data_IF_700351051472
#
_entry.id   IF_700351051472
#
_cell.length_a   1.000
_cell.length_b   1.000
_cell.length_c   1.000
_cell.angle_alpha   90.00
_cell.angle_beta   90.00
_cell.angle_gamma   90.00
#
_symmetry.space_group_name_H-M   'P 1'
#
loop_
_entity.id
_entity.type
_entity.pdbx_description
1 polymer ?
#
# COMPACT_ATOMS: atom_id res chain seq x y z
N UNK A 1 -9.20 -3.33 -8.90
CA UNK A 1 -8.88 -3.80 -9.94
C UNK A 1 -8.11 -5.13 -9.30
N UNK A 2 -6.90 -5.66 -10.06
CA UNK A 2 -5.95 -6.68 -9.81
C UNK A 2 -5.33 -6.44 -8.64
N UNK A 3 -5.12 -5.35 -7.72
CA UNK A 3 -4.45 -5.26 -6.66
C UNK A 3 -5.23 -5.16 -5.63
N UNK A 4 -6.66 -5.18 -5.80
CA UNK A 4 -7.69 -4.66 -4.95
C UNK A 4 -7.36 -5.77 -3.51
N UNK A 5 -7.00 -4.86 -1.98
CA UNK A 5 -6.66 -5.31 -1.20
C UNK A 5 -5.31 -5.31 -0.46
N UNK A 6 -4.61 -4.81 -1.75
CA UNK A 6 -3.11 -5.03 -1.69
C UNK A 6 -2.76 -3.51 -1.71
N UNK A 7 -2.70 -2.88 -3.03
CA UNK A 7 -2.77 -1.57 -3.26
C UNK A 7 -4.03 -0.71 -3.37
N UNK A 8 -4.11 -0.14 -1.81
CA UNK A 8 -4.91 1.25 -1.87
C UNK A 8 -4.70 2.59 -2.57
N UNK A 9 -5.58 3.02 -2.99
CA UNK A 9 -5.04 4.61 -3.59
C UNK A 9 -5.90 5.63 -2.78
N UNK A 10 -4.89 6.65 -2.36
CA UNK A 10 -5.55 7.66 -1.69
C UNK A 10 -5.41 9.87 -2.06
N UNK A 11 -6.47 10.20 -2.43
CA UNK A 11 -6.65 11.45 -2.98
C UNK A 11 -6.79 12.74 -1.52
N UNK A 12 -6.89 11.78 0.00
CA UNK A 12 -6.70 12.11 1.08
C UNK A 12 -5.13 13.02 1.11
N UNK A 13 -5.12 14.24 2.30
CA UNK A 13 -4.33 14.62 3.23
C UNK A 13 -3.53 13.68 3.93
N UNK A 14 -3.40 12.65 3.82
CA UNK A 14 -3.05 11.34 5.12
C UNK A 14 -1.89 12.28 5.96
N UNK A 15 -1.64 11.84 6.84
CA UNK A 15 -0.34 11.67 7.92
C UNK A 15 -0.62 10.34 8.26
N UNK A 16 0.95 10.21 8.96
CA UNK A 16 1.15 8.10 9.10
C UNK A 16 0.40 7.67 10.26
N UNK A 17 -0.36 8.47 10.88
CA UNK A 17 -1.38 8.44 12.37
C UNK A 17 -2.51 7.51 11.71
N UNK A 18 -3.12 8.11 10.42
CA UNK A 18 -4.37 7.81 9.86
C UNK A 18 -4.30 6.49 9.24
N UNK A 19 -3.01 5.91 8.86
CA UNK A 19 -2.52 4.59 8.29
C UNK A 19 -2.66 3.69 9.58
N UNK A 20 -2.03 3.93 10.83
CA UNK A 20 -2.03 2.79 11.76
C UNK A 20 -3.44 1.90 11.82
N UNK A 21 -3.00 0.71 11.30
CA UNK A 21 -4.15 -0.43 11.37
C UNK A 21 -4.41 -0.90 9.64
N UNK A 22 -3.92 -0.22 9.17
CA UNK A 22 -4.28 -0.52 7.80
C UNK A 22 -3.83 -1.73 6.76
N UNK A 23 -4.49 -2.25 6.55
CA UNK A 23 -4.37 -3.34 6.04
C UNK A 23 -3.43 -3.62 4.78
N UNK A 24 -3.54 -2.35 4.12
CA UNK A 24 -2.81 -2.65 2.26
C UNK A 24 -1.06 -2.37 2.77
N UNK A 25 -0.48 -3.16 1.83
CA UNK A 25 0.71 -3.25 1.99
C UNK A 25 1.07 -2.11 1.16
N UNK A 26 0.62 -1.52 0.49
CA UNK A 26 0.96 0.32 0.16
C UNK A 26 -0.39 0.97 -0.69
N UNK A 27 -0.29 2.42 0.46
CA UNK A 27 -1.35 3.33 -0.01
C UNK A 27 -0.84 4.51 -0.32
N UNK A 28 -0.91 4.19 -1.91
CA UNK A 28 -0.43 5.32 -2.57
C UNK A 28 -1.10 7.06 -2.37
N UNK A 29 -0.15 7.86 -2.28
CA UNK A 29 -0.74 9.27 -2.00
C UNK A 29 -0.68 9.95 -3.41
N UNK A 30 -1.80 9.97 -4.05
CA UNK A 30 -1.79 10.70 -5.14
C UNK A 30 -1.37 12.51 -5.48
N UNK A 31 -2.02 13.12 -3.69
CA UNK A 31 -1.66 14.46 -3.52
C UNK A 31 -0.05 14.62 -3.59
N UNK A 32 0.86 13.97 -3.31
CA UNK A 32 2.13 13.76 -2.90
C UNK A 32 3.01 13.67 -4.36
N UNK A 33 2.09 13.11 -5.21
CA UNK A 33 3.00 12.62 -6.48
C UNK A 33 2.96 13.30 -7.91
N UNK A 34 4.51 13.80 -7.91
CA UNK A 34 4.85 14.88 -9.29
C UNK A 34 5.29 14.04 -9.91
N UNK A 35 5.30 14.76 -11.33
CA UNK A 35 6.47 14.86 -12.53
C UNK A 35 7.04 16.16 -12.19
N UNK A 36 8.59 15.54 -11.86
CA UNK A 36 9.72 16.73 -12.27
C UNK A 36 10.26 16.49 -13.62
N UNK A 37 10.55 18.03 -14.47
CA UNK A 37 11.35 17.76 -15.42
C UNK A 37 10.83 16.99 -16.54
N UNK A 38 9.58 16.64 -16.47
CA UNK A 38 8.82 16.19 -17.41
C UNK A 38 8.84 14.71 -17.67
N UNK A 39 10.00 14.06 -16.76
CA UNK A 39 10.16 12.91 -17.24
C UNK A 39 10.68 11.89 -15.97
N UNK A 40 10.82 12.73 -15.12
CA UNK A 40 11.18 12.46 -13.67
C UNK A 40 9.73 12.09 -12.43
N UNK A 41 9.38 10.83 -12.56
CA UNK A 41 8.24 10.77 -11.70
C UNK A 41 8.66 10.59 -10.39
N UNK A 42 8.32 11.26 -9.26
CA UNK A 42 8.21 11.05 -7.88
C UNK A 42 6.71 10.85 -7.13
N UNK A 43 6.42 9.75 -6.47
CA UNK A 43 5.73 9.27 -5.96
C UNK A 43 6.20 8.72 -4.14
N UNK A 44 5.27 8.93 -3.75
CA UNK A 44 4.67 8.43 -2.19
C UNK A 44 3.99 7.36 -1.49
N UNK A 45 4.41 6.29 -1.08
CA UNK A 45 3.62 5.10 -0.81
C UNK A 45 3.92 5.52 0.86
N UNK A 46 2.41 5.44 1.57
CA UNK A 46 2.40 4.99 3.41
C UNK A 46 2.15 3.60 3.34
N UNK A 47 2.49 3.22 4.12
CA UNK A 47 2.19 1.42 5.01
C UNK A 47 2.24 1.82 6.11
N UNK A 48 1.34 0.73 6.95
CA UNK A 48 2.02 0.43 8.30
C UNK A 48 2.86 -1.11 7.84
N UNK A 49 4.15 -1.12 8.48
CA UNK A 49 4.72 -1.95 8.49
C UNK A 49 4.70 -3.19 9.08
N UNK A 50 4.26 -2.71 10.62
CA UNK A 50 3.67 -3.87 11.18
C UNK A 50 2.24 -4.90 10.69
N UNK A 51 1.29 -4.11 10.62
CA UNK A 51 -0.13 -4.42 9.90
C UNK A 51 -0.07 -4.79 8.60
N UNK A 52 0.26 -4.08 7.82
CA UNK A 52 0.08 -4.19 6.42
C UNK A 52 0.91 -5.75 6.18
N UNK A 53 2.19 -5.92 6.74
CA UNK A 53 3.02 -6.89 6.55
C UNK A 53 2.76 -7.79 7.21
N UNK A 54 1.87 -8.24 8.76
CA UNK A 54 1.75 -8.95 8.60
C UNK A 54 -0.17 -9.79 8.35
N UNK A 55 -0.90 -8.87 7.79
CA UNK A 55 -1.83 -9.42 6.55
C UNK A 55 -1.11 -10.09 5.57
N UNK A 56 0.31 -9.85 5.11
CA UNK A 56 0.64 -10.49 3.74
C UNK A 56 1.16 -11.74 4.38
N UNK A 57 1.20 -11.92 5.57
CA UNK A 57 1.96 -13.06 5.79
C UNK A 57 1.01 -14.11 5.92
N UNK A 58 -0.20 -13.41 6.26
CA UNK A 58 -1.32 -14.32 6.47
C UNK A 58 -1.64 -14.71 5.22
N UNK A 59 -1.97 -13.65 4.33
CA UNK A 59 -2.39 -14.03 2.85
C UNK A 59 -1.78 -15.10 2.14
N UNK A 60 -0.47 -15.36 2.56
CA UNK A 60 0.91 -16.03 1.45
C UNK A 60 0.46 -17.67 2.70
N UNK A 61 0.15 -17.61 3.49
CA UNK A 61 0.28 -19.17 4.56
C UNK A 61 -1.28 -19.29 3.60
N UNK A 62 -2.20 -19.04 3.08
CA UNK A 62 -3.55 -19.56 2.27
C UNK A 62 -3.31 -19.88 0.61
N UNK A 63 -2.41 -19.31 0.26
CA UNK A 63 -1.52 -19.40 -0.88
C UNK A 63 -0.67 -20.75 -0.88
N UNK A 64 0.37 -20.88 0.13
CA UNK A 64 0.81 -22.54 0.33
C UNK A 64 -0.25 -23.32 0.75
N UNK A 65 -1.35 -23.32 1.60
CA UNK A 65 -1.78 -24.54 1.56
C UNK A 65 -2.91 -24.66 0.62
N UNK A 66 -2.71 -23.98 -0.76
CA UNK A 66 -3.50 -24.32 -2.01
C UNK A 66 -2.16 -25.26 -2.64
N UNK A 67 -1.03 -25.17 -2.33
CA UNK A 67 0.15 -25.58 -3.15
C UNK A 67 0.18 -27.26 -2.55
N UNK A 68 -0.10 -27.55 -1.57
CA UNK A 68 -0.14 -29.17 -1.45
C UNK A 68 -1.24 -30.06 -1.30
#
# INVERSE_FOLDING_TARGET
GPLKNVLEYSTLPVVSTDIIGNPHSSIFDAPFTRVVDGNFVKTLNWYDNEWGYSNRVADLLGVLDQLD
#
